data_IF_597710642660
#
_entry.id   IF_597710642660
#
_cell.length_a   1.000
_cell.length_b   1.000
_cell.length_c   1.000
_cell.angle_alpha   90.00
_cell.angle_beta   90.00
_cell.angle_gamma   90.00
#
_symmetry.space_group_name_H-M   'P 1'
#
loop_
_entity.id
_entity.type
_entity.pdbx_description
1 polymer ?
#
# COMPACT_ATOMS: atom_id res chain seq x y z
N UNK A 1 -44.91 2.62 -17.85
CA UNK A 1 -43.66 2.07 -16.97
C UNK A 1 -43.75 2.98 -15.33
N UNK A 2 -44.69 2.15 -14.05
CA UNK A 2 -44.72 2.55 -13.08
C UNK A 2 -43.15 2.58 -12.26
N UNK A 3 -42.14 3.97 -12.44
CA UNK A 3 -41.04 4.00 -10.87
C UNK A 3 -41.55 3.79 -9.76
N UNK A 4 -41.25 2.28 -9.38
CA UNK A 4 -41.41 2.06 -8.16
C UNK A 4 -40.20 2.93 -7.70
N UNK A 5 -40.75 3.63 -6.39
CA UNK A 5 -40.39 4.48 -5.24
C UNK A 5 -39.70 3.53 -4.73
N UNK A 6 -38.55 3.41 -4.62
CA UNK A 6 -37.86 2.76 -3.21
C UNK A 6 -37.67 3.86 -2.00
N UNK A 7 -38.51 3.19 -0.83
CA UNK A 7 -38.25 4.49 0.19
C UNK A 7 -36.37 4.01 0.48
N UNK A 8 -36.28 5.39 1.18
CA UNK A 8 -35.32 5.33 1.52
C UNK A 8 -35.06 4.76 2.81
N UNK A 9 -34.05 3.25 3.16
CA UNK A 9 -34.08 2.70 4.43
C UNK A 9 -34.05 3.79 5.71
N UNK A 10 -34.45 3.56 6.68
CA UNK A 10 -34.28 4.33 7.80
C UNK A 10 -33.27 4.70 8.89
N UNK A 11 -32.85 6.02 8.84
CA UNK A 11 -31.68 6.77 9.59
C UNK A 11 -30.96 5.67 9.81
N UNK A 12 -29.54 4.93 9.32
CA UNK A 12 -28.64 4.18 9.76
C UNK A 12 -27.95 5.07 8.85
N UNK A 13 -27.21 6.60 9.61
CA UNK A 13 -26.75 7.20 8.85
C UNK A 13 -25.12 6.69 8.24
N UNK A 14 -25.19 6.44 6.83
CA UNK A 14 -23.87 5.59 6.44
C UNK A 14 -22.78 6.78 6.11
N UNK A 15 -22.55 6.30 7.38
CA UNK A 15 -20.71 7.93 7.61
C UNK A 15 -19.60 6.93 6.40
N UNK A 16 -19.17 8.07 6.34
CA UNK A 16 -17.96 7.69 5.13
C UNK A 16 -16.94 6.77 5.98
N UNK A 17 -16.10 5.89 5.76
CA UNK A 17 -15.54 5.39 6.46
C UNK A 17 -13.76 5.51 5.79
N UNK A 18 -13.08 6.19 6.54
CA UNK A 18 -11.57 6.79 5.78
C UNK A 18 -10.45 5.74 5.61
N UNK A 19 -10.47 5.24 4.76
CA UNK A 19 -8.56 4.82 4.99
C UNK A 19 -8.39 3.06 5.24
N UNK A 20 -9.57 2.51 4.98
CA UNK A 20 -9.35 1.04 5.02
C UNK A 20 -9.28 0.50 3.97
N UNK A 21 -9.62 0.57 2.44
CA UNK A 21 -9.91 -0.24 1.76
C UNK A 21 -8.68 -0.19 0.95
N UNK A 22 -8.01 -0.99 -0.14
CA UNK A 22 -7.47 -0.73 -1.32
C UNK A 22 -8.08 -1.68 -2.43
N UNK A 23 -7.92 -0.66 -3.64
CA UNK A 23 -8.38 -1.03 -5.09
C UNK A 23 -6.82 -2.00 -5.67
N UNK A 24 -7.12 -3.58 -5.91
CA UNK A 24 -5.79 -3.97 -6.17
C UNK A 24 -6.48 -4.34 -7.95
N UNK A 25 -5.36 -3.39 -8.87
CA UNK A 25 -5.60 -3.18 -10.22
C UNK A 25 -4.96 -4.15 -10.60
N UNK A 26 -5.45 -5.23 -11.68
CA UNK A 26 -4.75 -6.12 -12.36
C UNK A 26 -4.54 -6.00 -13.57
N UNK A 27 -3.57 -5.58 -14.54
CA UNK A 27 -3.52 -6.24 -16.15
C UNK A 27 -2.41 -7.42 -16.24
N UNK A 28 -3.36 -7.88 -17.00
CA UNK A 28 -3.06 -9.86 -17.35
C UNK A 28 -3.36 -9.97 -19.06
N UNK A 29 -2.69 -10.77 -19.37
CA UNK A 29 -3.46 -11.53 -20.48
C UNK A 29 -4.21 -12.15 -20.13
N UNK A 30 -5.26 -12.49 -21.46
CA UNK A 30 -6.24 -12.94 -20.81
C UNK A 30 -6.33 -15.03 -20.50
N UNK A 31 -4.75 -15.26 -20.91
CA UNK A 31 -4.77 -16.45 -20.33
C UNK A 31 -4.52 -17.00 -18.83
N UNK A 32 -4.09 -15.90 -18.54
CA UNK A 32 -3.82 -16.03 -16.82
C UNK A 32 -5.35 -14.98 -16.11
N UNK A 33 -5.89 -14.59 -16.45
CA UNK A 33 -7.54 -14.23 -16.18
C UNK A 33 -8.40 -15.00 -15.24
N UNK A 34 -8.49 -16.03 -15.35
CA UNK A 34 -8.97 -17.59 -14.91
C UNK A 34 -8.41 -18.30 -13.43
N UNK A 35 -7.43 -17.46 -13.71
CA UNK A 35 -6.88 -17.88 -12.38
C UNK A 35 -6.61 -17.09 -11.19
N UNK A 36 -6.71 -15.76 -11.58
CA UNK A 36 -6.45 -14.36 -10.92
C UNK A 36 -7.57 -14.40 -10.28
N UNK A 37 -8.99 -14.48 -11.65
CA UNK A 37 -10.42 -14.59 -10.74
C UNK A 37 -10.52 -15.52 -9.68
N UNK A 38 -10.12 -17.08 -10.40
CA UNK A 38 -10.64 -17.87 -9.00
C UNK A 38 -9.50 -17.65 -7.50
N UNK A 39 -8.00 -17.04 -7.35
CA UNK A 39 -7.30 -16.51 -6.37
C UNK A 39 -8.00 -15.29 -5.85
N UNK A 40 -8.81 -14.48 -6.26
CA UNK A 40 -9.77 -13.75 -6.04
C UNK A 40 -10.99 -13.86 -5.33
N UNK A 41 -11.63 -14.65 -5.91
CA UNK A 41 -13.09 -14.92 -5.18
C UNK A 41 -12.93 -15.92 -4.44
N UNK A 42 -12.17 -16.73 -4.31
CA UNK A 42 -11.58 -17.59 -3.08
C UNK A 42 -11.57 -16.77 -1.35
N UNK A 43 -11.47 -15.33 -1.52
CA UNK A 43 -11.10 -14.61 -0.32
C UNK A 43 -12.26 -14.48 0.25
N UNK A 44 -12.71 -14.29 1.34
CA UNK A 44 -13.82 -13.89 2.00
C UNK A 44 -13.52 -12.63 2.19
N UNK A 45 -12.88 -11.60 1.74
CA UNK A 45 -12.71 -10.69 2.54
C UNK A 45 -12.78 -9.52 1.20
N UNK A 46 -13.31 -10.22 0.34
CA UNK A 46 -13.20 -9.83 -0.87
C UNK A 46 -14.72 -8.90 -1.04
N UNK A 47 -14.91 -7.36 -1.30
CA UNK A 47 -15.70 -6.58 -1.10
C UNK A 47 -16.22 -6.33 -2.55
N UNK A 48 -15.61 -6.17 -3.36
CA UNK A 48 -16.39 -6.09 -5.13
C UNK A 48 -14.94 -6.61 -6.10
N UNK A 49 -15.48 -7.07 -7.16
CA UNK A 49 -14.67 -7.26 -8.24
C UNK A 49 -15.47 -7.13 -9.72
N UNK A 50 -14.62 -6.32 -10.54
CA UNK A 50 -14.73 -6.09 -11.83
C UNK A 50 -13.97 -6.17 -12.74
N UNK A 51 -14.62 -7.13 -13.89
CA UNK A 51 -13.50 -7.08 -14.97
C UNK A 51 -14.06 -7.03 -16.30
N UNK A 52 -12.67 -6.35 -16.93
CA UNK A 52 -13.21 -5.81 -17.82
C UNK A 52 -11.81 -6.35 -19.39
N UNK A 53 -12.43 -7.04 -19.92
CA UNK A 53 -12.21 -8.09 -20.91
C UNK A 53 -11.45 -6.89 -22.19
N UNK A 54 -10.55 -7.35 -22.73
CA UNK A 54 -9.21 -6.89 -23.76
C UNK A 54 -9.41 -5.07 -23.23
N UNK A 55 -9.48 -5.02 -22.43
CA UNK A 55 -9.27 -3.16 -22.10
C UNK A 55 -7.83 -3.28 -21.77
N UNK A 56 -6.89 -3.73 -21.42
CA UNK A 56 -5.58 -3.84 -21.78
C UNK A 56 -4.80 -3.82 -22.49
N UNK A 57 -3.65 -3.13 -23.42
CA UNK A 57 -3.40 -3.02 -24.02
C UNK A 57 -1.66 -2.96 -24.07
N UNK A 58 -1.56 -2.70 -22.90
CA UNK A 58 0.05 -3.18 -22.25
C UNK A 58 0.19 -3.45 -21.02
N UNK A 59 0.17 -4.61 -21.23
CA UNK A 59 -0.28 -5.72 -21.91
C UNK A 59 -0.97 -5.89 -22.26
N UNK A 60 -0.97 -6.84 -23.47
CA UNK A 60 -2.69 -6.78 -23.81
C UNK A 60 -3.30 -7.99 -23.54
N UNK A 61 -4.69 -7.62 -22.66
CA UNK A 61 -5.29 -8.83 -21.85
C UNK A 61 -6.85 -7.78 -21.46
N UNK A 62 -6.84 -8.19 -20.31
CA UNK A 62 -8.24 -7.76 -19.50
C UNK A 62 -7.48 -6.94 -18.44
N UNK A 63 -8.15 -5.90 -17.78
CA UNK A 63 -8.35 -5.44 -16.71
C UNK A 63 -9.54 -5.84 -15.52
N UNK A 64 -8.85 -6.02 -14.54
CA UNK A 64 -9.54 -7.02 -13.44
C UNK A 64 -8.91 -5.85 -11.89
N UNK A 65 -10.10 -4.90 -11.57
CA UNK A 65 -10.20 -4.98 -10.26
C UNK A 65 -11.05 -5.05 -8.78
N UNK A 66 -9.95 -5.56 -7.82
CA UNK A 66 -10.76 -5.68 -6.94
C UNK A 66 -10.55 -5.15 -6.01
N UNK A 67 -11.62 -5.20 -4.73
CA UNK A 67 -11.33 -4.30 -3.46
C UNK A 67 -11.24 -4.79 -2.19
N UNK A 68 -10.43 -4.40 -1.39
CA UNK A 68 -9.97 -5.36 0.02
C UNK A 68 -9.62 -4.68 1.00
N UNK A 69 -9.90 -5.25 2.13
CA UNK A 69 -9.02 -4.55 3.43
C UNK A 69 -8.08 -4.30 3.07
N UNK A 70 -7.40 -3.67 3.65
CA UNK A 70 -5.61 -3.57 3.83
C UNK A 70 -4.91 -4.13 4.58
N UNK A 71 -5.91 -4.89 5.25
CA UNK A 71 -5.02 -6.09 6.17
C UNK A 71 -5.16 -7.44 5.27
N UNK A 72 -5.60 -7.38 4.28
CA UNK A 72 -5.88 -9.02 3.21
C UNK A 72 -4.45 -8.28 2.20
N UNK A 73 -4.33 -7.07 2.00
CA UNK A 73 -3.75 -6.70 0.67
C UNK A 73 -2.65 -7.39 0.64
N UNK A 74 -1.70 -7.79 1.35
CA UNK A 74 -0.43 -8.11 0.59
C UNK A 74 -0.81 -10.05 0.94
N UNK A 75 -2.11 -10.34 1.41
CA UNK A 75 -2.20 -12.10 1.26
C UNK A 75 -2.27 -12.06 -0.25
N UNK A 76 -3.17 -10.75 -0.66
CA UNK A 76 -3.59 -10.83 -2.34
C UNK A 76 -2.59 -11.15 -3.27
N UNK A 77 -1.64 -10.18 -2.97
CA UNK A 77 -0.40 -9.22 -3.70
C UNK A 77 0.29 -11.28 -3.61
N UNK A 78 0.83 -11.48 -2.51
CA UNK A 78 1.75 -13.05 -2.27
C UNK A 78 1.16 -13.48 -3.52
N UNK A 79 -0.12 -13.72 -3.40
CA UNK A 79 -1.12 -14.93 -4.45
C UNK A 79 -1.00 -14.66 -5.60
N UNK A 80 -1.22 -13.61 -6.25
CA UNK A 80 -0.89 -12.71 -7.35
C UNK A 80 0.68 -13.04 -7.74
N UNK A 81 1.42 -12.76 -6.76
CA UNK A 81 3.12 -13.24 -7.33
C UNK A 81 3.02 -14.48 -8.00
N UNK A 82 2.70 -15.48 -6.91
CA UNK A 82 2.80 -16.69 -7.11
C UNK A 82 2.26 -17.50 -8.48
N UNK A 83 1.57 -16.69 -8.90
CA UNK A 83 0.44 -17.12 -9.95
C UNK A 83 1.73 -16.34 -11.38
N UNK A 84 2.58 -15.49 -11.24
CA UNK A 84 3.45 -15.11 -11.96
C UNK A 84 3.19 -13.92 -12.76
N UNK A 85 1.79 -13.04 -12.28
CA UNK A 85 0.97 -12.07 -12.65
C UNK A 85 2.28 -10.52 -13.22
N UNK A 86 3.04 -10.61 -12.06
CA UNK A 86 4.56 -9.66 -12.33
C UNK A 86 5.16 -9.61 -13.55
N UNK A 87 5.32 -11.09 -13.94
CA UNK A 87 6.06 -11.24 -15.04
C UNK A 87 5.66 -11.17 -16.51
N UNK A 88 4.63 -10.97 -16.61
CA UNK A 88 3.30 -11.28 -17.94
C UNK A 88 2.39 -9.77 -17.78
N UNK A 89 2.14 -9.62 -16.87
CA UNK A 89 1.35 -8.36 -16.34
C UNK A 89 1.72 -7.07 -15.52
N UNK A 90 0.66 -6.68 -14.81
CA UNK A 90 0.80 -5.69 -13.66
C UNK A 90 0.04 -5.65 -12.54
N UNK A 91 0.13 -5.52 -11.40
CA UNK A 91 -0.07 -5.59 -10.28
C UNK A 91 -0.49 -4.00 -9.48
N UNK A 92 -1.47 -3.24 -9.15
CA UNK A 92 -1.07 -1.84 -8.89
C UNK A 92 -2.44 -1.72 -7.51
N UNK A 93 -1.80 -1.09 -6.32
CA UNK A 93 -2.43 -0.91 -5.56
C UNK A 93 -2.64 0.57 -5.54
N UNK A 94 -4.11 0.63 -4.93
CA UNK A 94 -4.76 1.70 -4.98
C UNK A 94 -5.46 1.82 -3.80
N UNK A 95 -4.86 2.82 -2.79
CA UNK A 95 -5.37 3.26 -1.22
C UNK A 95 -6.55 4.12 -1.75
N UNK A 96 -7.72 3.78 -1.46
CA UNK A 96 -9.42 4.30 -1.54
C UNK A 96 -9.18 5.42 -0.26
N UNK A 97 -9.43 6.63 -0.51
CA UNK A 97 -9.45 7.45 0.21
C UNK A 97 -10.57 7.84 1.53
N UNK A 98 -11.83 7.01 0.84
CA UNK A 98 -13.08 6.90 1.14
C UNK A 98 -13.72 5.90 0.69
N UNK A 99 -14.51 5.51 1.29
CA UNK A 99 -15.49 4.27 0.63
C UNK A 99 -16.90 4.32 1.37
N UNK A 100 -17.91 3.80 0.63
CA UNK A 100 -19.01 3.88 1.07
C UNK A 100 -20.08 2.64 0.62
N UNK A 101 -19.95 1.98 0.97
CA UNK A 101 -20.37 0.01 1.12
C UNK A 101 -20.74 -0.65 2.00
N UNK A 102 -21.67 -1.73 1.97
CA UNK A 102 -21.75 -2.35 3.17
C UNK A 102 -21.17 -3.66 3.03
N UNK A 103 -20.77 -4.19 1.58
CA UNK A 103 -20.07 -5.11 1.09
C UNK A 103 -18.46 -4.65 1.87
N UNK A 104 -18.34 -3.92 1.87
CA UNK A 104 -16.77 -3.48 1.92
C UNK A 104 -17.09 -3.61 3.68
N UNK A 105 -17.91 -3.37 4.36
CA UNK A 105 -18.31 -3.18 5.73
C UNK A 105 -17.94 -4.83 6.34
N UNK A 106 -18.38 -5.71 5.49
CA UNK A 106 -18.68 -6.72 5.80
C UNK A 106 -17.38 -7.88 5.44
N UNK A 107 -16.32 -7.33 4.07
CA UNK A 107 -14.83 -7.61 4.46
C UNK A 107 -14.46 -7.05 4.90
N UNK A 108 -14.24 -5.72 5.49
CA UNK A 108 -13.30 -5.46 6.87
C UNK A 108 -13.63 -6.34 8.18
N UNK A 109 -14.99 -6.67 8.42
CA UNK A 109 -14.95 -7.94 9.31
C UNK A 109 -14.63 -9.23 9.29
N UNK A 110 -15.02 -9.42 8.16
CA UNK A 110 -13.73 -10.96 7.89
C UNK A 110 -12.43 -10.81 7.70
N UNK A 111 -11.90 -9.75 7.38
CA UNK A 111 -10.15 -9.52 7.19
C UNK A 111 -9.80 -10.24 8.87
N UNK A 112 -8.74 -10.99 8.91
CA UNK A 112 -8.30 -11.05 10.22
C UNK A 112 -7.53 -9.87 10.47
N UNK A 113 -7.30 -9.61 11.50
CA UNK A 113 -6.87 -8.36 12.52
C UNK A 113 -7.22 -7.21 12.32
N UNK A 114 -6.80 -6.05 13.00
CA UNK A 114 -7.35 -4.41 13.63
C UNK A 114 -6.77 -3.90 12.91
N UNK A 115 -7.72 -3.35 11.74
CA UNK A 115 -7.46 -2.59 11.11
C UNK A 115 -6.58 -1.15 11.27
N UNK A 116 -6.12 -0.39 12.19
CA UNK A 116 -5.37 0.38 12.52
C UNK A 116 -4.05 0.95 12.18
N UNK A 117 -3.21 -1.23 12.06
CA UNK A 117 -2.25 -1.34 12.46
C UNK A 117 -1.76 -1.94 11.11
N UNK A 118 -2.71 -2.07 9.79
CA UNK A 118 -2.39 -2.47 8.99
C UNK A 118 -1.77 -1.95 7.92
N UNK A 119 -0.47 -2.41 7.44
CA UNK A 119 0.51 -1.78 6.82
C UNK A 119 0.60 -3.11 5.25
N UNK A 120 0.33 -2.03 4.78
CA UNK A 120 0.94 -2.57 2.94
C UNK A 120 2.32 -2.60 2.88
N UNK A 121 2.95 -3.79 3.20
CA UNK A 121 4.48 -3.89 2.75
C UNK A 121 5.25 -3.23 1.95
N UNK A 122 5.04 -3.18 0.42
CA UNK A 122 4.88 -3.38 -0.56
C UNK A 122 4.94 -1.81 -0.63
N UNK A 123 4.08 -1.02 -0.25
CA UNK A 123 3.78 -0.08 0.12
C UNK A 123 5.18 1.36 0.59
N UNK A 124 5.28 0.76 2.04
CA UNK A 124 6.57 0.96 2.39
C UNK A 124 8.13 1.00 2.43
N UNK A 125 8.20 -0.77 1.79
CA UNK A 125 9.46 -0.78 1.16
C UNK A 125 9.70 0.13 -0.19
N UNK A 126 8.78 0.36 -0.91
CA UNK A 126 8.67 1.44 -2.26
C UNK A 126 9.22 3.01 -1.28
N UNK A 127 8.51 3.64 -0.99
CA UNK A 127 8.85 4.86 0.48
C UNK A 127 10.17 4.90 0.81
N UNK A 128 10.58 3.76 1.34
CA UNK A 128 11.58 3.86 2.14
C UNK A 128 12.80 3.32 0.82
N UNK A 129 12.65 2.68 -0.14
CA UNK A 129 13.71 3.10 -1.23
C UNK A 129 13.74 4.19 -1.65
N UNK A 130 12.88 5.02 -1.92
CA UNK A 130 12.94 6.47 -2.69
C UNK A 130 13.28 7.49 -1.63
N UNK A 131 12.60 7.48 -0.65
CA UNK A 131 13.24 8.48 1.08
C UNK A 131 14.84 7.93 1.05
N UNK A 132 15.37 6.80 1.06
CA UNK A 132 16.40 6.53 1.04
C UNK A 132 18.04 6.71 0.04
N UNK A 133 16.97 6.67 -1.47
CA UNK A 133 18.03 7.21 -2.11
C UNK A 133 18.69 8.51 -2.55
N UNK A 134 20.32 8.06 -2.25
CA UNK A 134 21.18 9.22 -2.26
C UNK A 134 21.23 10.40 -3.26
N UNK A 135 20.16 11.61 -2.79
CA UNK A 135 19.85 12.72 -3.72
C UNK A 135 20.57 13.40 -3.17
N UNK A 136 20.59 15.02 -4.29
CA UNK A 136 21.82 15.94 -3.50
C UNK A 136 20.95 16.75 -3.04
N UNK A 137 19.50 16.64 -2.56
CA UNK A 137 19.27 17.38 -1.40
C UNK A 137 19.09 16.49 -0.01
N UNK A 138 19.31 15.06 -0.09
CA UNK A 138 20.37 14.47 0.82
C UNK A 138 20.82 15.03 1.25
N UNK A 139 21.78 14.96 0.87
CA UNK A 139 23.67 15.53 0.77
C UNK A 139 23.76 16.93 1.20
N UNK A 140 23.40 17.68 0.83
CA UNK A 140 23.29 19.22 0.97
C UNK A 140 22.10 19.07 2.70
N UNK A 141 21.42 18.86 2.78
CA UNK A 141 20.79 18.55 4.30
C UNK A 141 22.29 17.98 5.16
N UNK A 142 22.04 16.87 4.50
CA UNK A 142 23.58 16.26 5.85
C UNK A 142 25.11 17.11 5.75
N UNK A 143 25.48 17.97 5.08
CA UNK A 143 26.59 19.08 5.16
C UNK A 143 25.39 20.00 5.95
N UNK A 144 24.43 20.56 5.95
CA UNK A 144 24.46 21.63 6.55
C UNK A 144 24.32 21.18 7.92
N UNK A 145 23.67 19.71 8.21
CA UNK A 145 23.52 19.67 9.43
C UNK A 145 24.65 19.27 10.43
N UNK A 146 25.92 18.92 10.05
CA UNK A 146 27.26 18.62 10.26
C UNK A 146 27.71 19.51 10.51
N UNK A 147 27.70 20.88 9.44
CA UNK A 147 28.45 22.20 9.96
C UNK A 147 27.83 22.84 10.77
N UNK A 148 26.03 22.55 11.00
CA UNK A 148 25.71 23.37 12.10
C UNK A 148 25.92 22.81 13.68
N UNK A 149 25.90 21.84 13.42
CA UNK A 149 26.63 20.94 14.87
C UNK A 149 27.88 21.32 15.09
N UNK A 150 28.55 21.35 14.52
CA UNK A 150 30.14 21.45 14.86
C UNK A 150 30.20 22.96 15.36
N UNK A 151 29.47 24.06 14.46
CA UNK A 151 29.43 25.37 14.99
C UNK A 151 28.26 25.27 16.67
N UNK A 152 28.00 24.63 16.93
CA UNK A 152 26.73 24.21 18.24
C UNK A 152 27.61 24.06 18.88
N UNK A 153 28.76 23.19 18.61
CA UNK A 153 29.84 22.42 19.61
C UNK A 153 30.62 23.86 19.80
N UNK A 154 31.39 24.51 19.54
CA UNK A 154 32.21 25.54 19.31
C UNK A 154 31.76 26.82 20.09
N UNK A 155 30.26 26.54 20.00
CA UNK A 155 29.45 27.66 20.89
C UNK A 155 29.16 27.62 21.90
N UNK A 156 29.01 26.63 21.88
CA UNK A 156 28.41 25.56 23.45
C UNK A 156 26.88 25.82 23.10
N UNK A 157 26.41 25.55 22.28
CA UNK A 157 24.50 26.46 22.36
C UNK A 157 24.04 24.78 22.23
N UNK A 158 23.23 24.53 23.27
CA UNK A 158 22.11 23.37 23.19
C UNK A 158 21.13 23.48 21.70
N UNK A 159 21.13 24.99 22.30
CA UNK A 159 19.63 25.09 21.03
C UNK A 159 20.33 24.72 19.55
N UNK A 160 21.29 25.14 19.01
CA UNK A 160 22.04 25.20 18.11
C UNK A 160 22.21 23.24 17.91
N UNK A 161 22.41 22.81 18.58
CA UNK A 161 22.59 21.00 18.40
C UNK A 161 21.55 20.38 18.82
N UNK A 162 19.76 20.72 18.97
CA UNK A 162 18.79 20.10 18.68
C UNK A 162 18.81 20.52 17.38
N UNK A 163 18.75 22.17 17.19
CA UNK A 163 18.59 22.17 15.46
C UNK A 163 18.87 21.68 14.52
N UNK A 164 20.57 21.52 14.99
CA UNK A 164 20.82 20.12 13.52
C UNK A 164 20.46 19.07 13.68
N UNK A 165 20.22 18.01 15.06
CA UNK A 165 19.19 17.23 14.93
C UNK A 165 17.94 16.94 14.15
N UNK A 166 17.07 18.42 14.32
CA UNK A 166 16.48 17.90 13.51
C UNK A 166 16.34 18.26 12.00
N UNK A 167 17.48 19.26 10.97
CA UNK A 167 17.53 19.20 10.18
C UNK A 167 18.28 17.87 9.26
N UNK A 168 18.81 16.87 10.14
CA UNK A 168 19.71 15.74 9.84
C UNK A 168 18.51 14.77 9.07
N UNK A 169 18.62 14.28 8.13
CA UNK A 169 17.65 13.20 7.74
C UNK A 169 17.71 11.66 7.38
N UNK A 170 18.32 11.52 9.40
CA UNK A 170 19.27 10.69 9.72
C UNK A 170 17.91 9.78 9.55
N UNK A 171 16.87 9.40 9.96
CA UNK A 171 15.79 8.71 10.95
C UNK A 171 15.31 7.80 9.49
N UNK A 172 15.30 8.21 8.20
CA UNK A 172 14.94 7.44 7.54
C UNK A 172 16.23 6.05 6.54
N UNK A 173 17.33 6.48 6.51
CA UNK A 173 18.38 5.63 6.76
C UNK A 173 17.91 4.94 7.38
N UNK A 174 18.11 4.60 8.56
CA UNK A 174 18.22 4.07 9.80
C UNK A 174 16.39 2.74 9.98
N UNK A 175 15.15 3.47 9.75
CA UNK A 175 14.12 3.05 9.02
C UNK A 175 14.29 1.80 7.90
N UNK A 176 14.82 2.22 6.69
CA UNK A 176 15.08 1.36 5.14
C UNK A 176 16.17 0.36 6.00
N UNK A 177 17.11 0.37 6.97
CA UNK A 177 18.09 -0.60 6.74
C UNK A 177 17.27 -1.60 8.34
N UNK A 178 16.39 -1.37 8.91
CA UNK A 178 15.30 -1.94 9.89
C UNK A 178 14.56 -3.06 8.60
N UNK A 179 13.58 -2.58 7.86
CA UNK A 179 12.87 -3.14 6.56
C UNK A 179 13.58 -3.91 5.72
N UNK A 180 15.26 -3.57 5.51
CA UNK A 180 15.78 -4.54 4.75
C UNK A 180 16.22 -5.77 5.53
N UNK A 181 16.61 -5.40 6.74
CA UNK A 181 17.22 -6.50 7.80
C UNK A 181 16.10 -7.61 8.04
N UNK A 182 14.63 -7.22 8.01
CA UNK A 182 13.70 -8.23 8.22
C UNK A 182 13.47 -8.50 6.87
N UNK A 183 13.34 -8.33 5.61
CA UNK A 183 12.88 -8.93 4.26
C UNK A 183 13.88 -9.93 4.31
N UNK A 184 15.61 -9.74 4.56
CA UNK A 184 16.66 -10.95 4.59
C UNK A 184 16.08 -11.80 5.06
N UNK A 185 15.72 -12.02 6.52
CA UNK A 185 15.48 -13.07 7.86
C UNK A 185 14.16 -13.70 7.23
N UNK A 186 13.08 -12.81 6.38
CA UNK A 186 12.09 -13.92 5.81
C UNK A 186 12.50 -14.94 4.86
N UNK A 187 13.38 -14.17 3.91
CA UNK A 187 14.16 -15.05 2.64
C UNK A 187 14.46 -16.12 3.52
N UNK A 188 15.39 -16.05 4.22
CA UNK A 188 16.19 -17.19 4.85
C UNK A 188 15.52 -18.32 5.77
N UNK A 189 14.34 -18.03 6.30
CA UNK A 189 13.56 -18.89 7.05
C UNK A 189 12.59 -19.44 5.90
N UNK A 190 12.34 -19.32 5.01
CA UNK A 190 11.55 -20.16 3.67
C UNK A 190 12.51 -20.67 2.79
N UNK A 191 13.86 -20.70 2.77
CA UNK A 191 14.87 -21.67 2.04
C UNK A 191 15.65 -22.62 2.74
#
# INVERSE_FOLDING_TARGET
IPVHRVSPPSDDRFEPHTGRMTTVRICCPAALTPFVLDALEGNPALSSLAVTEGASRSPVGDVIEADFPREVANLVVDALMALGVQDEGTIALIPATAWISRRALAAEQAAPGVGSDAVVWTEVTERAYEESALSWTYLSFMILATLLAAIAVVTDSVILIIGAMVLGPEFVPIAALGLGLRQQLRRSAQA
#
